data_IF_571603232284
#
_entry.id   IF_571603232284
#
_cell.length_a   1.000
_cell.length_b   1.000
_cell.length_c   1.000
_cell.angle_alpha   90.00
_cell.angle_beta   90.00
_cell.angle_gamma   90.00
#
_symmetry.space_group_name_H-M   'P 1'
#
loop_
_entity.id
_entity.type
_entity.pdbx_description
1 polymer ?
#
# COMPACT_ATOMS: atom_id res chain seq x y z
N UNK A 1 31.17 49.09 -52.85
CA UNK A 1 32.37 49.54 -53.68
C UNK A 1 32.37 50.57 -53.88
N UNK A 2 33.48 51.62 -53.18
CA UNK A 2 33.77 52.89 -52.61
C UNK A 2 33.44 53.39 -54.68
N UNK A 3 34.77 52.89 -55.24
CA UNK A 3 34.74 53.27 -56.46
C UNK A 3 34.72 52.26 -57.71
N UNK A 4 34.39 52.55 -58.78
CA UNK A 4 33.78 52.23 -60.36
C UNK A 4 35.62 51.27 -60.73
N UNK A 5 36.32 51.32 -59.98
CA UNK A 5 37.62 50.84 -60.41
C UNK A 5 37.19 49.59 -59.16
N UNK A 6 36.71 49.54 -58.09
CA UNK A 6 36.47 48.54 -57.17
C UNK A 6 35.64 47.29 -57.52
N UNK A 7 34.65 47.73 -58.25
CA UNK A 7 33.35 47.12 -59.01
C UNK A 7 33.72 46.45 -59.85
N UNK A 8 35.02 47.11 -60.71
CA UNK A 8 35.26 46.50 -62.06
C UNK A 8 36.59 45.19 -61.23
N UNK A 9 37.27 45.27 -60.86
CA UNK A 9 37.94 44.72 -60.34
C UNK A 9 37.26 43.19 -59.33
N UNK A 10 36.11 43.45 -58.61
CA UNK A 10 35.97 42.30 -58.40
C UNK A 10 34.36 41.78 -59.14
N UNK A 11 33.88 42.14 -60.27
CA UNK A 11 33.63 41.64 -61.68
C UNK A 11 34.46 40.92 -61.97
N UNK A 12 35.82 41.07 -62.52
CA UNK A 12 36.94 40.30 -62.66
C UNK A 12 37.07 39.32 -61.70
N UNK A 13 37.58 39.08 -61.10
CA UNK A 13 37.31 37.96 -59.91
C UNK A 13 36.41 37.02 -59.92
N UNK A 14 35.30 38.01 -60.11
CA UNK A 14 33.80 36.72 -60.13
C UNK A 14 34.01 36.04 -61.59
N UNK A 15 34.72 36.74 -62.65
CA UNK A 15 34.40 36.05 -64.20
C UNK A 15 35.37 35.10 -63.92
N UNK A 16 36.82 35.40 -63.01
CA UNK A 16 38.00 34.66 -63.23
C UNK A 16 37.75 33.15 -62.07
N UNK A 17 36.87 33.22 -61.38
CA UNK A 17 37.12 31.91 -60.21
C UNK A 17 35.50 31.23 -60.44
N UNK A 18 34.50 31.52 -61.25
CA UNK A 18 33.35 31.38 -61.33
C UNK A 18 32.16 31.29 -60.51
N UNK A 19 32.32 31.96 -59.89
CA UNK A 19 31.54 32.07 -58.13
C UNK A 19 30.26 33.01 -58.28
N UNK A 20 29.57 32.92 -59.56
CA UNK A 20 28.53 33.49 -59.66
C UNK A 20 28.26 34.85 -60.48
N UNK A 21 27.61 35.47 -59.86
CA UNK A 21 26.87 36.87 -60.42
C UNK A 21 26.68 37.69 -59.40
N UNK A 22 26.99 39.13 -59.58
CA UNK A 22 26.57 40.13 -58.41
C UNK A 22 26.25 41.16 -59.51
N UNK A 23 25.40 42.47 -58.25
CA UNK A 23 25.03 43.34 -58.77
C UNK A 23 26.21 44.43 -57.78
N UNK A 24 27.14 45.33 -58.47
CA UNK A 24 27.84 46.40 -57.50
C UNK A 24 27.33 47.66 -57.88
N UNK A 25 27.60 48.09 -56.65
CA UNK A 25 26.65 50.11 -56.65
C UNK A 25 28.11 50.36 -56.09
N UNK A 26 28.82 51.40 -57.44
CA UNK A 26 29.62 52.04 -56.71
C UNK A 26 29.43 53.99 -56.16
N UNK A 27 29.62 54.24 -55.32
CA UNK A 27 29.19 54.32 -54.31
C UNK A 27 29.21 56.47 -54.71
N UNK A 28 30.91 56.17 -55.72
CA UNK A 28 31.25 57.68 -56.30
C UNK A 28 30.88 58.08 -57.78
N UNK A 29 29.83 57.45 -57.79
CA UNK A 29 29.19 57.17 -59.57
C UNK A 29 27.20 56.88 -59.15
N UNK A 30 26.98 56.82 -58.19
CA UNK A 30 25.80 56.43 -57.77
C UNK A 30 24.84 57.82 -58.09
N UNK A 31 23.93 57.42 -58.96
CA UNK A 31 22.78 58.61 -59.66
C UNK A 31 21.43 58.33 -58.40
N UNK A 32 20.88 58.96 -57.69
CA UNK A 32 19.93 58.68 -57.12
C UNK A 32 19.12 59.73 -57.45
N UNK A 33 17.72 58.68 -58.05
CA UNK A 33 16.52 60.04 -58.73
C UNK A 33 15.85 60.13 -57.02
N UNK A 34 15.24 61.15 -57.55
CA UNK A 34 14.54 62.02 -55.84
C UNK A 34 13.51 60.68 -56.03
N UNK A 35 12.98 60.81 -54.73
CA UNK A 35 11.99 59.47 -54.08
C UNK A 35 10.47 60.01 -54.24
N UNK A 36 9.55 59.34 -54.33
CA UNK A 36 8.82 59.22 -54.82
C UNK A 36 8.26 59.35 -53.12
N UNK A 37 7.34 60.65 -53.02
CA UNK A 37 6.43 60.76 -51.94
C UNK A 37 5.30 59.95 -51.91
N UNK A 38 5.39 59.39 -50.86
CA UNK A 38 3.77 58.01 -50.89
C UNK A 38 2.75 59.06 -50.40
N UNK A 39 1.56 58.90 -51.34
CA UNK A 39 0.49 59.79 -50.24
C UNK A 39 -0.16 59.15 -49.17
N UNK A 40 -0.15 60.25 -48.30
CA UNK A 40 -1.46 60.01 -47.23
C UNK A 40 -2.61 59.22 -47.64
N UNK A 41 -2.89 57.70 -47.88
CA UNK A 41 -4.30 57.51 -48.37
C UNK A 41 -3.98 55.55 -47.28
N UNK A 42 -5.36 55.65 -47.05
CA UNK A 42 -5.42 54.72 -46.17
C UNK A 42 -4.91 53.07 -47.32
N UNK A 43 -4.38 52.40 -46.25
CA UNK A 43 -3.79 50.76 -46.81
C UNK A 43 -2.28 51.58 -47.97
N UNK A 44 -1.74 52.76 -47.66
CA UNK A 44 -0.14 53.37 -47.82
C UNK A 44 0.17 53.35 -46.66
N UNK A 45 1.40 52.41 -46.85
CA UNK A 45 2.21 52.14 -45.56
C UNK A 45 3.22 53.76 -45.31
N UNK A 46 3.73 53.67 -47.08
CA UNK A 46 4.72 54.48 -46.84
C UNK A 46 5.62 54.34 -48.04
N UNK A 47 6.98 55.12 -48.00
CA UNK A 47 8.22 54.46 -48.81
C UNK A 47 8.69 53.71 -48.24
N UNK A 48 9.66 53.25 -49.34
CA UNK A 48 9.75 52.07 -48.39
C UNK A 48 11.30 51.91 -47.80
N UNK A 49 11.70 53.27 -48.54
CA UNK A 49 13.29 53.76 -47.90
C UNK A 49 13.00 54.35 -46.31
N UNK A 50 12.09 54.83 -45.74
CA UNK A 50 11.11 55.87 -44.75
C UNK A 50 11.07 54.14 -43.67
N UNK A 51 10.67 52.74 -44.29
CA UNK A 51 10.07 51.91 -43.26
C UNK A 51 11.73 50.68 -43.20
N UNK A 52 12.60 51.05 -43.16
CA UNK A 52 13.45 50.46 -43.17
C UNK A 52 14.84 51.53 -42.72
N UNK A 53 15.82 50.98 -41.46
CA UNK A 53 17.23 51.12 -40.92
C UNK A 53 18.30 51.26 -41.55
N UNK A 54 19.41 52.15 -41.63
CA UNK A 54 20.47 51.64 -42.35
C UNK A 54 21.20 52.80 -41.76
N UNK A 55 22.38 52.46 -41.90
CA UNK A 55 23.55 53.57 -42.03
C UNK A 55 23.87 55.35 -42.72
N UNK A 56 24.09 56.27 -42.12
CA UNK A 56 24.13 57.21 -42.75
C UNK A 56 25.38 57.35 -44.19
N UNK A 57 25.88 56.24 -44.08
CA UNK A 57 27.27 55.87 -44.78
C UNK A 57 26.58 55.19 -46.50
N UNK A 58 25.55 54.49 -46.24
CA UNK A 58 25.07 53.64 -47.31
C UNK A 58 22.95 54.67 -47.39
N UNK A 59 22.97 55.53 -47.16
CA UNK A 59 21.94 56.50 -47.36
C UNK A 59 21.35 56.79 -48.86
N UNK A 60 22.68 56.79 -49.47
CA UNK A 60 21.83 56.92 -51.21
C UNK A 60 21.74 55.81 -51.93
N UNK A 61 22.08 54.95 -51.49
CA UNK A 61 21.98 53.22 -51.81
C UNK A 61 20.84 52.84 -51.46
N UNK A 62 20.48 53.37 -50.25
CA UNK A 62 19.08 52.75 -49.98
C UNK A 62 17.78 53.37 -50.42
N UNK A 63 18.10 55.21 -51.11
CA UNK A 63 17.21 55.98 -51.51
C UNK A 63 17.31 55.27 -53.02
N UNK A 64 18.14 54.80 -53.46
CA UNK A 64 18.66 54.14 -55.01
C UNK A 64 17.50 53.16 -54.85
N UNK A 65 17.64 52.59 -54.04
CA UNK A 65 16.65 51.08 -54.13
C UNK A 65 15.68 51.40 -54.07
N UNK A 66 14.92 51.67 -52.89
CA UNK A 66 13.96 51.70 -52.46
C UNK A 66 13.03 53.00 -52.42
N UNK A 67 13.28 54.16 -52.40
CA UNK A 67 13.24 55.61 -52.42
C UNK A 67 11.90 55.96 -53.64
N UNK A 68 11.82 54.71 -54.58
CA UNK A 68 10.66 55.12 -55.48
C UNK A 68 10.19 53.80 -55.45
N UNK A 69 9.75 53.17 -54.13
CA UNK A 69 9.17 52.02 -53.86
C UNK A 69 7.88 52.24 -52.75
N UNK A 70 6.51 52.45 -52.87
CA UNK A 70 5.80 52.30 -51.85
C UNK A 70 4.87 51.01 -51.14
N UNK A 71 4.98 50.50 -50.37
CA UNK A 71 4.77 49.66 -49.00
C UNK A 71 3.23 50.15 -49.08
N UNK A 72 2.29 49.41 -49.49
CA UNK A 72 0.83 48.79 -49.39
C UNK A 72 0.42 47.87 -48.81
N UNK A 73 -0.98 47.74 -48.39
CA UNK A 73 -1.58 46.64 -47.38
C UNK A 73 -2.11 45.77 -48.01
N UNK A 74 -2.12 45.82 -49.19
CA UNK A 74 -2.92 44.77 -50.48
C UNK A 74 -3.19 45.40 -51.71
N UNK A 75 -3.51 44.87 -52.52
CA UNK A 75 -3.62 45.32 -54.30
C UNK A 75 -4.70 46.10 -54.15
N UNK A 76 -5.63 46.19 -53.50
CA UNK A 76 -7.33 46.85 -53.93
C UNK A 76 -6.15 48.66 -53.49
N UNK A 77 -6.06 48.72 -52.18
CA UNK A 77 -5.03 49.93 -51.81
C UNK A 77 -3.96 50.28 -52.56
N UNK A 78 -3.27 49.70 -53.33
CA UNK A 78 -2.21 49.90 -53.88
C UNK A 78 -2.61 50.57 -55.39
N UNK A 79 -3.93 49.53 -55.50
CA UNK A 79 -4.71 50.28 -56.95
C UNK A 79 -5.18 51.52 -57.19
N UNK A 80 -5.98 52.14 -55.55
CA UNK A 80 -6.27 53.10 -55.04
C UNK A 80 -5.68 53.88 -55.11
N UNK A 81 -4.27 54.24 -54.76
CA UNK A 81 -3.64 55.18 -54.45
C UNK A 81 -3.08 55.50 -55.84
N UNK A 82 -2.79 54.51 -56.97
CA UNK A 82 -2.23 54.94 -58.21
C UNK A 82 -2.78 55.62 -58.86
N UNK A 83 -4.66 55.32 -58.93
CA UNK A 83 -5.39 55.88 -59.77
C UNK A 83 -5.53 57.21 -59.20
N UNK A 84 -5.03 57.73 -58.31
CA UNK A 84 -5.22 59.02 -57.58
C UNK A 84 -4.03 59.69 -58.12
N UNK A 85 -3.02 58.96 -58.60
CA UNK A 85 -1.39 59.75 -59.18
C UNK A 85 -1.90 60.23 -60.20
N UNK A 86 -1.43 61.12 -60.82
CA UNK A 86 -1.76 62.42 -61.98
C UNK A 86 -0.83 62.14 -62.95
N UNK A 87 -0.23 62.78 -63.86
CA UNK A 87 0.93 63.05 -64.92
C UNK A 87 2.03 62.82 -64.31
N UNK A 88 2.24 62.80 -62.82
CA UNK A 88 3.74 62.52 -62.65
C UNK A 88 4.93 60.65 -62.93
N UNK A 89 6.01 60.86 -62.02
CA UNK A 89 6.39 59.86 -61.52
C UNK A 89 5.57 58.62 -61.13
N UNK A 90 5.69 57.40 -61.69
CA UNK A 90 5.03 56.35 -61.22
C UNK A 90 6.25 55.74 -59.99
N UNK A 91 5.56 55.29 -58.87
CA UNK A 91 6.28 54.34 -58.50
C UNK A 91 6.21 52.56 -58.48
N UNK A 92 7.03 51.94 -58.18
CA UNK A 92 6.95 50.57 -58.06
C UNK A 92 5.64 50.31 -56.67
N UNK A 93 4.89 49.72 -56.46
CA UNK A 93 3.99 49.14 -55.50
C UNK A 93 4.10 47.98 -54.77
N UNK A 94 4.25 47.73 -53.87
CA UNK A 94 4.65 45.97 -53.35
C UNK A 94 3.43 46.04 -51.81
N UNK A 95 2.94 44.89 -51.72
CA UNK A 95 1.54 45.01 -50.87
C UNK A 95 2.71 44.18 -50.17
N UNK A 96 2.20 44.12 -48.29
CA UNK A 96 2.61 43.15 -47.69
C UNK A 96 2.51 41.54 -47.66
N UNK A 97 1.65 41.10 -48.88
CA UNK A 97 1.61 39.34 -49.06
C UNK A 97 2.67 39.25 -50.74
N UNK A 98 3.11 40.36 -51.08
CA UNK A 98 4.49 39.93 -51.77
C UNK A 98 4.19 40.60 -52.92
N UNK A 99 3.20 41.12 -53.41
CA UNK A 99 2.35 41.22 -54.70
C UNK A 99 3.27 42.23 -55.01
N UNK A 100 3.72 42.68 -56.72
CA UNK A 100 4.42 43.94 -57.44
C UNK A 100 3.71 44.70 -58.19
N UNK A 101 3.47 45.57 -58.15
CA UNK A 101 3.13 46.90 -59.11
C UNK A 101 3.53 47.48 -59.62
N UNK A 102 4.75 47.17 -60.74
CA UNK A 102 5.26 48.14 -61.41
C UNK A 102 5.35 49.44 -61.68
N UNK A 103 5.77 50.45 -62.38
CA UNK A 103 5.88 52.05 -63.05
C UNK A 103 5.04 51.71 -64.47
N UNK A 104 5.60 50.74 -64.74
CA UNK A 104 4.49 50.56 -66.71
C UNK A 104 3.66 49.67 -66.35
N UNK A 105 2.58 49.47 -64.77
CA UNK A 105 1.40 49.11 -65.08
C UNK A 105 1.42 47.74 -65.15
N UNK A 106 2.60 46.53 -65.16
CA UNK A 106 2.85 45.47 -64.61
C UNK A 106 2.50 44.95 -63.55
N UNK A 107 1.65 44.00 -62.69
CA UNK A 107 1.47 43.53 -61.99
C UNK A 107 2.29 41.82 -62.01
N UNK A 108 2.86 41.60 -60.92
CA UNK A 108 3.43 40.41 -60.74
C UNK A 108 2.91 39.38 -59.43
N UNK A 109 2.17 38.10 -58.85
CA UNK A 109 1.66 38.18 -57.84
C UNK A 109 1.54 36.56 -58.35
N UNK A 110 1.09 35.90 -56.90
CA UNK A 110 0.96 34.38 -56.76
C UNK A 110 2.40 33.47 -55.97
N UNK A 111 2.14 32.43 -55.71
CA UNK A 111 3.03 31.67 -54.82
C UNK A 111 4.18 31.31 -55.92
N UNK A 112 5.53 31.64 -55.42
CA UNK A 112 6.52 31.35 -56.04
C UNK A 112 7.48 30.32 -55.54
N UNK A 113 6.62 29.41 -56.16
CA UNK A 113 7.55 27.75 -55.90
C UNK A 113 8.96 27.70 -55.68
N UNK A 114 9.60 28.63 -56.11
CA UNK A 114 10.80 28.24 -56.68
C UNK A 114 11.96 29.31 -55.27
N UNK A 115 10.97 30.27 -54.44
CA UNK A 115 11.30 30.89 -53.49
C UNK A 115 11.12 30.03 -52.29
N UNK A 116 11.94 28.84 -51.79
CA UNK A 116 12.24 28.56 -50.92
C UNK A 116 12.41 29.16 -49.73
N UNK A 117 12.33 29.31 -48.50
CA UNK A 117 11.93 30.17 -47.23
C UNK A 117 13.45 31.01 -47.40
N UNK A 118 14.36 30.89 -47.94
CA UNK A 118 15.45 31.60 -48.06
C UNK A 118 15.48 33.14 -48.03
N UNK A 119 14.94 33.72 -47.62
CA UNK A 119 14.62 35.22 -47.93
C UNK A 119 15.68 35.70 -46.72
N UNK A 120 16.92 36.23 -46.94
CA UNK A 120 17.58 36.38 -46.15
C UNK A 120 17.55 37.14 -44.99
N UNK A 121 16.60 38.23 -45.40
CA UNK A 121 15.88 38.89 -44.15
C UNK A 121 15.25 37.89 -43.27
N UNK A 122 14.42 36.89 -43.71
CA UNK A 122 14.11 35.77 -43.15
C UNK A 122 14.89 34.94 -41.93
N UNK A 123 16.03 34.94 -42.42
CA UNK A 123 16.87 34.32 -41.78
C UNK A 123 18.05 34.73 -41.11
N UNK A 124 17.76 36.04 -41.50
CA UNK A 124 18.35 37.00 -40.01
C UNK A 124 17.63 37.13 -38.68
N UNK A 125 16.05 37.30 -39.12
CA UNK A 125 15.10 37.60 -38.12
C UNK A 125 15.22 36.10 -37.26
N UNK A 126 15.24 35.20 -37.83
CA UNK A 126 15.57 34.01 -37.35
C UNK A 126 16.79 33.77 -36.36
N UNK A 127 18.03 34.21 -37.08
CA UNK A 127 19.33 34.35 -36.00
C UNK A 127 19.28 35.56 -35.07
N UNK A 128 18.30 36.51 -34.91
CA UNK A 128 18.24 37.03 -33.44
C UNK A 128 17.17 36.61 -33.26
N UNK A 129 16.51 35.93 -33.11
CA UNK A 129 15.52 35.00 -32.19
C UNK A 129 15.41 33.95 -31.52
N UNK A 130 16.37 32.88 -32.48
CA UNK A 130 17.16 31.81 -31.72
C UNK A 130 17.91 31.93 -30.43
N UNK A 131 19.17 32.77 -30.02
CA UNK A 131 19.84 32.68 -28.61
C UNK A 131 18.26 32.69 -27.75
N UNK A 132 17.04 33.68 -27.44
CA UNK A 132 16.22 33.76 -27.16
C UNK A 132 15.28 32.31 -27.09
N UNK A 133 15.46 31.64 -27.77
CA UNK A 133 14.54 29.81 -27.87
C UNK A 133 15.37 29.64 -27.00
N UNK A 134 16.88 29.21 -27.76
CA UNK A 134 17.84 28.93 -27.03
C UNK A 134 17.87 28.83 -25.42
N UNK A 135 17.74 29.78 -24.96
CA UNK A 135 17.75 30.39 -23.22
C UNK A 135 16.33 29.59 -22.67
N UNK A 136 15.56 29.85 -23.32
CA UNK A 136 14.23 29.24 -23.14
C UNK A 136 13.80 27.74 -22.84
N UNK A 137 14.45 27.25 -23.71
CA UNK A 137 14.85 26.17 -23.83
C UNK A 137 15.72 25.33 -22.78
N UNK A 138 16.53 25.71 -22.93
CA UNK A 138 17.63 25.51 -21.43
C UNK A 138 17.37 25.68 -20.12
N UNK A 139 16.16 26.68 -20.13
CA UNK A 139 15.50 26.82 -18.62
C UNK A 139 14.54 26.00 -18.80
N UNK A 140 13.97 25.36 -19.66
CA UNK A 140 12.95 24.58 -19.33
C UNK A 140 13.84 22.92 -19.11
N UNK A 141 14.40 22.73 -19.85
CA UNK A 141 15.18 21.88 -19.33
C UNK A 141 15.76 21.50 -18.31
N UNK A 142 16.29 22.37 -17.62
CA UNK A 142 16.90 22.74 -16.14
C UNK A 142 15.94 22.37 -14.86
N UNK A 143 14.69 23.24 -15.10
CA UNK A 143 13.93 22.85 -14.48
C UNK A 143 13.00 21.58 -14.70
N UNK A 144 12.69 20.88 -15.88
CA UNK A 144 12.55 19.50 -16.02
C UNK A 144 13.29 18.50 -15.02
N UNK A 145 14.78 18.23 -15.67
CA UNK A 145 15.86 17.68 -14.40
C UNK A 145 15.76 18.08 -13.59
N UNK A 146 15.81 19.18 -12.49
CA UNK A 146 14.92 19.37 -11.28
C UNK A 146 14.20 18.49 -10.36
N UNK A 147 13.03 18.81 -11.61
CA UNK A 147 11.21 18.44 -10.95
C UNK A 147 11.75 16.34 -11.34
N UNK A 148 12.35 15.80 -12.09
CA UNK A 148 13.01 14.92 -12.32
C UNK A 148 13.36 14.08 -11.02
N UNK A 149 14.59 15.02 -11.09
CA UNK A 149 15.44 14.32 -9.32
C UNK A 149 14.63 14.80 -8.28
N UNK A 150 13.81 15.43 -7.87
CA UNK A 150 12.85 15.84 -6.88
C UNK A 150 12.04 14.83 -6.87
N UNK A 151 11.34 14.29 -7.86
CA UNK A 151 10.24 12.42 -8.02
C UNK A 151 11.19 11.61 -7.70
N UNK A 152 12.46 11.48 -8.58
CA UNK A 152 13.40 10.36 -7.94
C UNK A 152 13.32 10.31 -6.16
N UNK A 153 13.89 11.57 -5.75
CA UNK A 153 13.69 10.98 -4.44
C UNK A 153 12.77 10.92 -3.54
N UNK A 154 11.57 11.06 -3.96
CA UNK A 154 9.79 11.01 -3.42
C UNK A 154 9.74 9.38 -3.44
N UNK A 155 10.71 8.90 -4.80
CA UNK A 155 10.15 8.10 -5.28
C UNK A 155 10.84 6.75 -3.59
N UNK A 156 12.09 6.70 -4.31
CA UNK A 156 13.43 6.36 -3.11
C UNK A 156 12.36 6.50 -1.63
N UNK A 157 12.71 7.48 -1.11
CA UNK A 157 11.74 7.84 0.05
C UNK A 157 11.28 6.77 0.35
N UNK A 158 9.53 7.24 -0.42
CA UNK A 158 8.65 6.21 -0.71
C UNK A 158 8.98 4.49 -0.65
N UNK A 159 9.66 4.56 -1.50
CA UNK A 159 10.25 2.60 -1.30
C UNK A 159 10.51 2.82 -0.43
N UNK A 160 11.47 3.41 0.58
CA UNK A 160 12.30 3.05 2.03
C UNK A 160 10.98 2.53 2.96
N UNK A 161 10.28 3.86 3.04
CA UNK A 161 8.89 3.62 4.07
C UNK A 161 8.21 2.25 3.33
N UNK A 162 7.80 2.27 2.30
CA UNK A 162 7.03 0.95 2.14
C UNK A 162 8.26 -0.22 2.36
N UNK A 163 9.17 -0.73 2.79
CA UNK A 163 9.88 -1.77 2.64
C UNK A 163 9.76 -2.01 4.30
N UNK A 164 10.35 -0.92 4.85
CA UNK A 164 10.07 -0.83 6.40
C UNK A 164 8.70 -1.56 6.89
N UNK A 165 7.36 -0.56 6.29
CA UNK A 165 6.23 -1.21 6.72
C UNK A 165 5.96 -2.91 6.42
N UNK A 166 6.40 -3.08 5.53
CA UNK A 166 6.14 -4.69 5.27
C UNK A 166 7.15 -5.59 6.01
N UNK A 167 8.06 -5.04 6.76
CA UNK A 167 9.40 -5.59 7.45
C UNK A 167 8.28 -5.97 8.75
N UNK A 168 7.26 -4.99 9.51
CA UNK A 168 6.78 -4.59 10.72
C UNK A 168 5.84 -5.08 10.45
N UNK A 169 4.83 -5.54 9.08
CA UNK A 169 3.84 -6.43 9.24
C UNK A 169 4.33 -7.74 9.03
N UNK A 170 5.19 -8.22 8.68
CA UNK A 170 5.46 -9.56 8.29
C UNK A 170 5.81 -9.95 10.29
N UNK A 171 6.58 -9.13 10.61
CA UNK A 171 6.97 -9.51 12.33
C UNK A 171 5.87 -9.16 12.96
N UNK A 172 4.75 -8.67 12.81
CA UNK A 172 3.55 -8.27 13.59
C UNK A 172 2.50 -9.78 13.28
N UNK A 173 2.86 -10.78 12.31
CA UNK A 173 1.97 -11.18 11.68
C UNK A 173 2.71 -12.80 11.88
N UNK A 174 3.87 -12.79 12.60
CA UNK A 174 5.32 -14.16 13.31
C UNK A 174 4.56 -13.81 14.33
N UNK A 175 4.63 -12.70 15.45
CA UNK A 175 3.94 -12.62 16.75
C UNK A 175 2.57 -12.71 16.77
N UNK A 176 1.85 -12.70 16.12
CA UNK A 176 0.14 -12.98 15.97
C UNK A 176 0.08 -14.29 16.10
N UNK A 177 0.69 -15.52 15.14
CA UNK A 177 1.01 -16.66 14.91
C UNK A 177 1.57 -17.03 15.90
N UNK A 178 2.60 -17.01 16.84
CA UNK A 178 2.73 -17.13 18.19
C UNK A 178 1.96 -17.19 19.15
N UNK A 179 0.92 -16.15 19.22
CA UNK A 179 0.40 -16.15 20.56
C UNK A 179 -0.91 -16.42 20.33
N UNK A 180 -1.22 -17.17 18.84
CA UNK A 180 -2.41 -17.87 18.57
C UNK A 180 -2.03 -19.12 19.16
N UNK A 181 -0.79 -19.45 18.53
CA UNK A 181 -0.35 -21.22 19.06
C UNK A 181 -0.25 -21.42 20.54
N UNK A 182 0.58 -20.68 21.54
CA UNK A 182 0.29 -20.24 22.73
C UNK A 182 -0.97 -20.22 23.83
N UNK A 183 -1.88 -19.80 22.98
CA UNK A 183 -3.46 -19.53 23.40
C UNK A 183 -4.07 -20.86 23.02
N UNK A 184 -3.69 -21.60 21.70
CA UNK A 184 -4.17 -22.85 21.75
C UNK A 184 -3.64 -23.99 22.50
N UNK A 185 -2.58 -23.60 22.95
CA UNK A 185 -1.70 -24.77 23.65
C UNK A 185 -2.04 -24.59 25.26
N UNK A 186 -2.15 -23.30 25.78
CA UNK A 186 -2.89 -22.82 27.50
C UNK A 186 -4.22 -23.53 27.38
N UNK A 187 -5.46 -23.17 25.73
CA UNK A 187 -5.92 -23.67 26.11
C UNK A 187 -7.04 -25.26 25.67
N UNK A 188 -5.81 -25.95 25.20
CA UNK A 188 -5.71 -27.50 25.79
C UNK A 188 -4.83 -28.02 26.53
N UNK A 189 -4.38 -27.02 27.73
CA UNK A 189 -4.16 -27.39 29.14
C UNK A 189 -4.73 -27.33 30.17
N UNK A 190 -5.71 -26.44 29.60
CA UNK A 190 -6.91 -25.67 30.62
C UNK A 190 -8.20 -26.96 30.76
N UNK A 191 -8.46 -27.29 29.14
CA UNK A 191 -8.96 -28.61 29.12
C UNK A 191 -8.92 -29.79 30.16
N UNK A 192 -7.85 -30.36 29.60
CA UNK A 192 -7.13 -31.51 30.62
C UNK A 192 -7.22 -31.12 31.78
N UNK A 193 -6.84 -30.31 32.01
CA UNK A 193 -7.00 -29.89 33.65
C UNK A 193 -8.45 -29.78 33.99
N UNK A 194 -9.04 -29.40 33.70
CA UNK A 194 -10.91 -29.50 33.81
C UNK A 194 -11.89 -31.20 33.37
N UNK A 195 -11.16 -31.63 32.77
CA UNK A 195 -11.53 -33.47 32.25
C UNK A 195 -11.00 -33.94 33.48
N UNK A 196 -9.60 -34.01 34.03
CA UNK A 196 -8.96 -34.45 35.23
C UNK A 196 -9.74 -34.20 36.66
N UNK A 197 -9.57 -32.59 36.62
CA UNK A 197 -11.12 -32.28 37.59
C UNK A 197 -12.31 -32.96 38.05
N UNK A 198 -13.11 -33.36 36.92
CA UNK A 198 -14.00 -33.82 36.51
C UNK A 198 -14.17 -35.05 37.14
N UNK A 199 -13.34 -36.24 36.38
CA UNK A 199 -12.73 -37.18 37.26
C UNK A 199 -12.37 -37.80 38.21
N UNK A 200 -11.73 -36.83 38.93
CA UNK A 200 -11.43 -37.19 40.20
C UNK A 200 -12.27 -36.62 40.92
N UNK A 201 -13.51 -35.82 40.82
CA UNK A 201 -14.82 -35.55 41.51
C UNK A 201 -15.92 -36.80 41.55
N UNK A 202 -15.81 -37.58 40.27
CA UNK A 202 -16.60 -38.22 40.06
C UNK A 202 -16.22 -39.44 40.91
N UNK A 203 -14.74 -39.22 41.09
CA UNK A 203 -14.17 -41.16 41.66
C UNK A 203 -14.70 -40.84 43.27
N UNK A 204 -14.59 -39.53 43.76
CA UNK A 204 -14.78 -39.05 45.44
C UNK A 204 -16.39 -39.35 45.53
N UNK A 205 -17.03 -38.50 44.52
CA UNK A 205 -18.42 -39.13 45.02
C UNK A 205 -18.46 -41.06 44.85
N UNK A 206 -18.06 -41.10 43.87
CA UNK A 206 -18.09 -43.04 44.05
C UNK A 206 -17.83 -43.54 45.32
N UNK A 207 -16.49 -42.73 45.84
CA UNK A 207 -15.82 -43.38 46.84
C UNK A 207 -16.77 -43.01 48.10
N UNK A 208 -17.03 -41.82 48.70
CA UNK A 208 -17.83 -41.05 49.88
C UNK A 208 -19.13 -42.11 49.68
N UNK A 209 -20.07 -42.26 48.46
CA UNK A 209 -21.12 -43.08 48.57
C UNK A 209 -20.82 -44.58 48.84
N UNK A 210 -19.54 -45.43 48.52
CA UNK A 210 -19.04 -46.59 48.62
C UNK A 210 -18.78 -46.75 50.50
N UNK A 211 -18.25 -45.16 51.10
CA UNK A 211 -18.08 -45.49 52.56
C UNK A 211 -19.46 -45.15 53.27
N UNK A 212 -20.53 -44.45 52.79
CA UNK A 212 -21.42 -44.66 53.17
C UNK A 212 -22.02 -45.61 53.43
N UNK A 213 -22.38 -46.76 52.33
CA UNK A 213 -22.59 -47.88 52.65
C UNK A 213 -22.58 -48.32 53.25
N UNK A 214 -20.68 -48.61 53.69
CA UNK A 214 -20.03 -49.41 54.67
C UNK A 214 -21.07 -49.07 56.06
N UNK A 215 -20.60 -47.83 55.99
CA UNK A 215 -21.04 -47.06 57.21
C UNK A 215 -22.45 -48.00 58.03
N UNK A 216 -23.39 -48.02 56.93
CA UNK A 216 -24.52 -48.27 57.18
C UNK A 216 -24.67 -50.08 57.88
N UNK A 217 -23.97 -50.90 56.99
CA UNK A 217 -23.29 -52.27 56.80
C UNK A 217 -22.84 -52.85 58.19
N UNK A 218 -22.36 -51.96 58.46
CA UNK A 218 -21.39 -51.76 59.70
C UNK A 218 -22.25 -51.64 60.81
N UNK A 219 -23.48 -50.39 60.99
CA UNK A 219 -23.98 -50.53 61.64
C UNK A 219 -25.25 -51.56 61.80
N UNK A 220 -25.76 -51.93 60.56
CA UNK A 220 -26.58 -53.51 61.19
C UNK A 220 -25.92 -54.27 61.66
N UNK A 221 -24.85 -55.01 61.14
CA UNK A 221 -23.42 -55.51 61.90
C UNK A 221 -23.40 -55.79 63.34
N UNK A 222 -23.86 -54.73 63.57
CA UNK A 222 -23.58 -53.89 65.00
C UNK A 222 -24.63 -54.39 65.91
N UNK A 223 -25.64 -53.84 65.22
CA UNK A 223 -26.88 -54.45 65.32
C UNK A 223 -27.20 -55.93 65.71
N UNK A 224 -27.21 -56.50 64.67
CA UNK A 224 -27.11 -57.85 65.04
C UNK A 224 -26.24 -58.51 65.98
N UNK A 225 -25.15 -58.36 66.01
CA UNK A 225 -23.91 -58.74 66.56
C UNK A 225 -24.38 -58.57 68.27
N UNK A 226 -25.39 -57.11 68.45
CA UNK A 226 -26.01 -57.24 69.86
C UNK A 226 -26.92 -58.26 70.36
N UNK A 227 -27.81 -58.42 69.27
CA UNK A 227 -28.67 -59.25 69.46
C UNK A 227 -28.24 -60.66 69.82
N UNK A 228 -27.66 -61.33 68.88
CA UNK A 228 -26.67 -62.65 68.99
C UNK A 228 -25.96 -62.75 70.34
N UNK A 229 -25.55 -61.62 70.88
CA UNK A 229 -25.17 -61.60 72.18
C UNK A 229 -26.06 -61.49 73.33
N UNK A 230 -27.41 -61.26 73.09
CA UNK A 230 -28.27 -61.03 74.13
C UNK A 230 -28.75 -62.02 74.44
N UNK A 231 -28.83 -63.03 72.68
CA UNK A 231 -29.44 -64.02 72.74
C UNK A 231 -28.68 -65.57 73.62
N UNK A 232 -27.38 -65.38 73.06
CA UNK A 232 -26.31 -66.13 73.94
C UNK A 232 -26.42 -66.28 75.35
N UNK A 233 -26.48 -64.61 76.37
CA UNK A 233 -26.65 -64.26 77.24
C UNK A 233 -27.64 -65.10 77.91
N UNK A 234 -29.11 -64.91 77.17
CA UNK A 234 -30.25 -65.49 77.54
C UNK A 234 -30.18 -67.21 77.94
N UNK A 235 -29.77 -67.59 76.67
CA UNK A 235 -29.73 -68.76 76.46
C UNK A 235 -28.49 -69.61 77.37
N UNK A 236 -27.33 -69.13 78.25
CA UNK A 236 -26.47 -69.51 79.13
C UNK A 236 -26.95 -69.34 80.34
N UNK A 237 -28.17 -68.34 80.44
CA UNK A 237 -29.03 -68.73 81.99
C UNK A 237 -29.86 -69.60 81.98
N UNK A 238 -30.39 -69.86 80.19
CA UNK A 238 -31.32 -71.01 80.66
C UNK A 238 -30.35 -71.85 80.93
N UNK A 239 -30.00 -72.14 80.38
CA UNK A 239 -28.53 -73.61 80.54
C UNK A 239 -27.95 -73.83 81.76
N UNK A 240 -28.01 -72.76 83.03
CA UNK A 240 -27.17 -72.93 84.25
C UNK A 240 -28.61 -73.00 85.22
N UNK A 241 -29.83 -72.81 84.90
CA UNK A 241 -30.97 -72.71 85.38
C UNK A 241 -30.99 -74.94 85.08
N UNK A 242 -31.35 -74.36 83.92
CA UNK A 242 -31.35 -76.86 83.57
C UNK A 242 -30.23 -77.27 84.75
N UNK A 243 -29.07 -76.85 84.38
CA UNK A 243 -27.69 -77.26 84.85
C UNK A 243 -28.20 -77.71 86.43
N UNK A 244 -28.52 -76.31 86.94
CA UNK A 244 -29.08 -76.79 88.43
C UNK A 244 -29.89 -77.61 88.54
N UNK A 245 -30.84 -77.51 87.88
CA UNK A 245 -32.15 -78.51 88.00
C UNK A 245 -31.80 -80.09 88.00
N UNK A 246 -30.66 -80.32 86.72
CA UNK A 246 -30.16 -81.41 87.15
C UNK A 246 -29.38 -82.18 87.76
N UNK A 247 -28.40 -81.60 88.51
CA UNK A 247 -28.09 -81.65 89.51
C UNK A 247 -28.56 -81.75 91.07
N UNK A 248 -29.81 -81.32 91.34
CA UNK A 248 -30.95 -81.33 92.00
C UNK A 248 -31.85 -82.79 91.78
N UNK A 249 -32.34 -82.82 90.53
CA UNK A 249 -32.76 -83.58 90.66
C UNK A 249 -32.41 -85.48 90.06
N UNK A 250 -31.43 -85.52 89.21
CA UNK A 250 -30.73 -87.04 89.24
C UNK A 250 -31.60 -87.93 87.87
N UNK A 251 -32.30 -87.22 87.10
CA UNK A 251 -33.31 -87.52 85.99
C UNK A 251 -32.75 -87.65 84.43
N UNK A 252 -32.79 -88.10 84.08
CA UNK A 252 -31.74 -88.77 82.69
C UNK A 252 -32.46 -87.77 81.87
N UNK A 253 -33.53 -87.44 81.84
CA UNK A 253 -34.55 -86.75 80.82
C UNK A 253 -34.39 -85.47 80.62
N UNK A 254 -33.33 -84.86 82.01
CA UNK A 254 -32.71 -83.80 81.92
C UNK A 254 -31.56 -83.70 81.58
N UNK A 255 -30.46 -84.82 81.64
CA UNK A 255 -29.69 -85.08 81.16
C UNK A 255 -29.39 -84.72 79.16
N UNK A 256 -30.91 -85.22 78.60
CA UNK A 256 -30.51 -85.16 77.28
C UNK A 256 -30.83 -83.73 77.08
N UNK A 257 -31.85 -83.14 77.61
CA UNK A 257 -32.24 -81.90 77.33
C UNK A 257 -30.68 -80.85 77.73
N UNK A 258 -30.15 -80.73 78.66
CA UNK A 258 -28.50 -80.45 78.91
C UNK A 258 -27.51 -80.22 77.72
N UNK A 259 -27.81 -81.95 77.25
CA UNK A 259 -26.73 -82.05 75.36
C UNK A 259 -27.49 -81.07 74.77
N UNK A 260 -28.55 -81.56 74.65
CA UNK A 260 -29.45 -80.36 73.31
C UNK A 260 -29.01 -78.66 73.61
N UNK A 261 -28.68 -78.17 74.93
CA UNK A 261 -29.15 -77.00 74.91
C UNK A 261 -27.13 -76.34 74.56
N UNK A 262 -26.16 -77.58 75.35
CA UNK A 262 -24.99 -77.46 75.31
C UNK A 262 -24.41 -77.29 73.75
N UNK A 263 -25.46 -78.06 72.79
CA UNK A 263 -25.06 -77.99 71.52
C UNK A 263 -25.72 -76.75 70.75
N UNK A 264 -26.58 -76.40 71.10
CA UNK A 264 -27.51 -74.85 70.55
C UNK A 264 -26.59 -73.93 70.95
N UNK A 265 -25.77 -73.66 72.84
CA UNK A 265 -24.95 -72.59 73.13
C UNK A 265 -23.62 -72.90 72.37
N UNK A 266 -22.98 -73.92 72.19
CA UNK A 266 -21.85 -74.07 70.82
C UNK A 266 -22.05 -73.26 69.35
N UNK A 267 -23.30 -73.92 69.14
CA UNK A 267 -23.80 -73.08 67.31
C UNK A 267 -23.60 -71.63 67.86
N UNK A 268 -24.66 -71.16 68.70
CA UNK A 268 -24.39 -69.78 69.15
C UNK A 268 -22.86 -68.95 69.45
N UNK A 269 -22.10 -69.56 69.91
CA UNK A 269 -20.90 -69.25 69.86
C UNK A 269 -20.01 -69.17 68.41
N UNK A 270 -20.42 -70.42 67.82
CA UNK A 270 -19.48 -70.44 66.56
C UNK A 270 -20.00 -69.06 65.25
N UNK A 271 -21.46 -69.04 65.99
CA UNK A 271 -22.46 -68.23 64.91
C UNK A 271 -21.84 -66.36 65.29
N UNK A 272 -21.35 -66.53 66.47
CA UNK A 272 -20.94 -64.94 67.14
C UNK A 272 -19.80 -64.92 66.80
N UNK A 273 -18.82 -65.62 66.68
CA UNK A 273 -17.55 -65.15 66.18
C UNK A 273 -17.07 -65.42 64.73
N UNK A 274 -18.25 -66.16 63.81
CA UNK A 274 -17.58 -65.58 62.32
C UNK A 274 -18.44 -64.29 62.14
N UNK A 275 -19.70 -63.92 62.76
CA UNK A 275 -19.68 -62.56 62.94
C UNK A 275 -18.94 -61.25 63.33
N UNK A 276 -18.38 -61.40 64.19
CA UNK A 276 -17.50 -60.89 64.89
C UNK A 276 -16.38 -60.83 63.82
N UNK A 277 -15.93 -61.76 63.32
CA UNK A 277 -14.59 -62.14 62.01
C UNK A 277 -15.06 -61.30 60.61
N UNK A 278 -16.42 -60.98 60.70
CA UNK A 278 -17.12 -60.71 59.38
C UNK A 278 -16.95 -59.30 59.75
N UNK A 279 -17.03 -58.41 60.96
CA UNK A 279 -17.30 -56.99 61.10
C UNK A 279 -16.00 -56.76 61.07
N UNK A 280 -15.08 -57.20 62.03
CA UNK A 280 -13.40 -56.54 61.61
C UNK A 280 -12.84 -56.31 60.29
N UNK A 281 -13.49 -57.53 59.76
CA UNK A 281 -12.75 -57.38 58.31
C UNK A 281 -13.54 -56.18 57.37
N UNK A 282 -14.80 -55.71 57.75
CA UNK A 282 -15.50 -54.83 57.37
C UNK A 282 -14.88 -53.67 57.90
N UNK A 283 -15.07 -53.22 59.25
CA UNK A 283 -14.29 -52.06 59.98
C UNK A 283 -12.81 -51.56 59.13
N UNK A 284 -11.74 -53.00 58.88
CA UNK A 284 -10.58 -52.77 58.28
C UNK A 284 -10.64 -52.18 56.54
N UNK A 285 -11.65 -52.78 56.00
CA UNK A 285 -12.12 -52.26 54.86
C UNK A 285 -12.54 -50.66 54.65
N UNK A 286 -13.41 -50.41 55.50
CA UNK A 286 -13.81 -49.01 56.02
C UNK A 286 -12.46 -47.91 56.25
N UNK A 287 -11.54 -48.38 56.61
CA UNK A 287 -10.78 -47.59 57.68
C UNK A 287 -9.72 -47.15 56.32
N UNK A 288 -9.48 -48.61 55.77
CA UNK A 288 -8.56 -48.78 54.38
C UNK A 288 -9.04 -47.18 53.36
N UNK A 289 -10.91 -47.40 53.01
CA UNK A 289 -11.40 -46.51 52.10
C UNK A 289 -11.40 -45.17 52.48
N UNK A 290 -11.19 -45.57 53.96
CA UNK A 290 -11.58 -43.78 54.54
C UNK A 290 -10.10 -42.89 54.01
N UNK A 291 -8.88 -44.18 54.64
CA UNK A 291 -7.72 -43.09 54.54
C UNK A 291 -7.20 -42.89 52.79
N UNK A 292 -7.61 -43.75 51.97
CA UNK A 292 -7.43 -43.68 50.65
C UNK A 292 -8.19 -42.46 50.20
N UNK A 293 -9.48 -41.93 50.72
CA UNK A 293 -10.11 -40.55 50.82
C UNK A 293 -9.59 -39.47 51.25
N UNK A 294 -8.91 -39.66 52.09
CA UNK A 294 -8.10 -38.82 52.59
C UNK A 294 -7.14 -38.13 52.18
N UNK A 295 -6.09 -39.09 51.51
CA UNK A 295 -4.86 -39.17 51.15
C UNK A 295 -5.21 -38.17 49.84
N UNK A 296 -6.45 -38.65 48.97
CA UNK A 296 -6.88 -38.05 47.75
C UNK A 296 -7.11 -36.57 48.10
N UNK A 297 -7.71 -36.10 49.13
CA UNK A 297 -8.22 -34.59 49.33
C UNK A 297 -7.15 -33.87 49.88
N UNK A 298 -6.16 -34.29 49.83
CA UNK A 298 -4.76 -33.57 50.87
C UNK A 298 -3.86 -33.47 49.36
N UNK A 299 -4.24 -33.90 48.25
CA UNK A 299 -3.21 -33.86 46.69
C UNK A 299 -4.37 -33.17 45.75
#
# INVERSE_FOLDING_TARGET
TESWDDAREAIELLKRTGQGRATFLPLNRLSVLPAIEAPNAPGILGNAAALVTYEPKVAEVALSLLGRTWVAEDLPAARAALDRLGSGPRPTVVTLGGEIVRPGGAVTGGRDSNRRDDSVLAREREYRELPQQIEQAQQKSTRAVAACNALTGQIEKGSLLMEQSRQMLAELARQERQRREQAAETQRRLDRAQQAARWQQERLQQSTAELARLDVQEQEHNQALTQLQTERTAAEEQLAVVEANVEAAGASELLQQLADLRAAAAEAQGHLRSQQALRENQQRTRQSTNDQIRNKEQR
#
